data_IF_628418523522
#
_entry.id   IF_628418523522
#
_cell.length_a   1.000
_cell.length_b   1.000
_cell.length_c   1.000
_cell.angle_alpha   90.00
_cell.angle_beta   90.00
_cell.angle_gamma   90.00
#
_symmetry.space_group_name_H-M   'P 1'
#
loop_
_entity.id
_entity.type
_entity.pdbx_description
1 polymer ?
#
# COMPACT_ATOMS: atom_id res chain seq x y z
N UNK A 1 12.57 -30.25 -29.57
CA UNK A 1 13.36 -29.03 -27.95
C UNK A 1 13.65 -28.40 -28.52
N UNK A 2 12.66 -27.26 -28.95
CA UNK A 2 12.69 -25.89 -29.29
C UNK A 2 13.63 -24.77 -27.80
N UNK A 3 14.85 -24.71 -27.77
CA UNK A 3 15.13 -24.21 -26.76
C UNK A 3 14.36 -22.56 -25.96
N UNK A 4 14.20 -22.56 -25.09
CA UNK A 4 13.06 -20.81 -24.57
C UNK A 4 14.28 -20.17 -24.70
N UNK A 5 14.32 -19.09 -25.45
CA UNK A 5 15.05 -17.94 -24.85
C UNK A 5 14.89 -17.46 -23.57
N UNK A 6 15.58 -17.59 -22.60
CA UNK A 6 15.56 -16.26 -21.34
C UNK A 6 15.74 -15.28 -22.02
N UNK A 7 14.42 -14.64 -21.91
CA UNK A 7 14.03 -13.07 -22.29
C UNK A 7 14.85 -13.07 -20.56
N UNK A 8 16.26 -12.12 -20.72
CA UNK A 8 16.81 -11.75 -20.01
C UNK A 8 16.33 -10.24 -18.97
N UNK A 9 16.05 -10.28 -18.43
CA UNK A 9 15.08 -9.16 -17.22
C UNK A 9 16.15 -7.93 -17.33
N UNK A 10 16.21 -6.98 -18.25
CA UNK A 10 16.79 -5.89 -18.04
C UNK A 10 16.76 -5.22 -16.72
N UNK A 11 17.81 -5.10 -15.68
CA UNK A 11 17.87 -4.40 -14.70
C UNK A 11 17.62 -2.99 -14.83
N UNK A 12 16.59 -2.69 -14.52
CA UNK A 12 15.72 -1.42 -14.82
C UNK A 12 16.22 -0.11 -13.64
N UNK A 13 17.12 1.01 -13.70
CA UNK A 13 17.26 1.59 -12.86
C UNK A 13 16.07 2.27 -11.78
N UNK A 14 16.36 2.29 -10.31
CA UNK A 14 15.30 2.50 -9.54
C UNK A 14 14.67 4.23 -9.80
N UNK A 15 14.90 4.95 -10.66
CA UNK A 15 14.07 5.97 -11.11
C UNK A 15 13.01 5.60 -12.09
N UNK A 16 13.49 4.57 -12.98
CA UNK A 16 12.88 3.68 -14.45
C UNK A 16 11.64 3.03 -13.66
N UNK A 17 11.23 2.28 -12.01
CA UNK A 17 10.09 1.43 -11.93
C UNK A 17 9.45 2.01 -11.74
N UNK A 18 9.25 3.29 -11.49
CA UNK A 18 8.26 4.27 -11.26
C UNK A 18 7.77 4.87 -12.07
N UNK A 19 8.61 5.07 -13.24
CA UNK A 19 7.56 4.98 -14.27
C UNK A 19 7.48 4.27 -15.26
N UNK A 20 8.05 3.23 -15.05
CA UNK A 20 7.42 1.59 -15.70
C UNK A 20 6.18 1.09 -14.95
N UNK A 21 6.24 1.12 -13.64
CA UNK A 21 4.92 0.56 -13.06
C UNK A 21 3.87 1.55 -13.33
N UNK A 22 4.08 3.05 -13.67
CA UNK A 22 2.70 4.40 -13.72
C UNK A 22 2.59 3.83 -14.92
N UNK A 23 3.24 3.22 -15.98
CA UNK A 23 3.10 3.29 -17.70
C UNK A 23 1.74 1.78 -17.49
N UNK A 24 2.41 0.54 -16.72
CA UNK A 24 1.45 -0.50 -16.94
C UNK A 24 0.50 -0.32 -16.21
N UNK A 25 0.10 0.48 -15.12
CA UNK A 25 -1.01 1.39 -14.42
C UNK A 25 -1.97 2.03 -14.97
N UNK A 26 -1.53 2.84 -15.86
CA UNK A 26 -2.49 3.62 -17.29
C UNK A 26 -3.04 2.42 -18.07
N UNK A 27 -2.00 0.97 -18.40
CA UNK A 27 -2.69 0.42 -19.70
C UNK A 27 -4.26 -0.41 -18.52
N UNK A 28 -3.25 -1.35 -17.12
CA UNK A 28 -4.51 -2.03 -16.61
C UNK A 28 -5.95 -0.64 -16.23
N UNK A 29 -5.67 0.35 -15.83
CA UNK A 29 -6.73 1.03 -16.17
C UNK A 29 -7.23 1.47 -16.76
N UNK A 30 -6.76 1.69 -18.38
CA UNK A 30 -7.21 1.55 -19.76
C UNK A 30 -8.20 0.17 -20.31
N UNK A 31 -8.05 -0.51 -19.72
CA UNK A 31 -8.72 -2.16 -19.58
C UNK A 31 -9.95 -2.30 -18.46
N UNK A 32 -9.52 -1.36 -17.61
CA UNK A 32 -10.91 -1.40 -16.95
C UNK A 32 -10.43 -2.87 -16.24
N UNK A 33 -9.45 -3.12 -15.40
CA UNK A 33 -9.60 -4.75 -15.05
C UNK A 33 -10.18 -4.43 -13.17
N UNK A 34 -10.61 -5.57 -12.48
CA UNK A 34 -11.26 -4.84 -10.77
C UNK A 34 -10.35 -4.07 -10.37
N UNK A 35 -9.18 -4.00 -10.06
CA UNK A 35 -8.38 -3.11 -8.89
C UNK A 35 -8.32 -1.85 -9.57
N UNK A 36 -8.64 -1.37 -10.95
CA UNK A 36 -8.47 0.16 -11.29
C UNK A 36 -9.78 0.60 -11.59
N UNK A 37 -10.65 0.52 -10.68
CA UNK A 37 -12.27 0.60 -10.70
C UNK A 37 -13.13 0.44 -9.64
N UNK A 38 -13.75 1.21 -8.62
CA UNK A 38 -14.94 1.12 -8.14
C UNK A 38 -15.15 -0.36 -7.93
N UNK A 39 -15.43 -1.24 -7.03
CA UNK A 39 -16.10 -2.75 -6.55
C UNK A 39 -17.10 -2.66 -5.73
N UNK A 40 -18.51 -3.05 -6.32
CA UNK A 40 -19.59 -3.02 -5.37
C UNK A 40 -19.99 -1.21 -5.49
N UNK A 41 -21.15 -1.22 -4.38
CA UNK A 41 -21.99 0.67 -4.29
C UNK A 41 -22.09 0.30 -2.89
N UNK A 42 -21.58 1.06 -2.67
CA UNK A 42 -21.82 1.84 -0.93
C UNK A 42 -23.33 1.78 -0.66
N UNK A 43 -23.76 1.65 0.43
CA UNK A 43 -24.95 2.39 1.05
C UNK A 43 -24.72 3.95 0.71
N UNK A 44 -25.97 5.12 1.00
CA UNK A 44 -25.69 5.89 1.09
C UNK A 44 -25.54 6.36 2.36
N UNK A 45 -26.56 6.06 3.48
CA UNK A 45 -26.63 6.06 4.86
C UNK A 45 -25.03 5.97 5.98
N UNK A 46 -25.14 6.75 6.78
CA UNK A 46 -23.68 6.55 7.47
C UNK A 46 -23.68 5.08 7.84
N UNK A 47 -23.95 4.52 8.72
CA UNK A 47 -23.81 3.21 8.90
C UNK A 47 -23.67 2.44 7.43
N UNK A 48 -24.09 2.37 6.82
CA UNK A 48 -23.97 1.04 5.91
C UNK A 48 -23.01 1.85 4.99
N UNK A 49 -21.95 2.93 5.06
CA UNK A 49 -20.58 3.69 4.15
C UNK A 49 -19.57 2.65 5.38
N UNK A 50 -19.82 2.67 6.81
CA UNK A 50 -18.79 2.42 7.43
C UNK A 50 -18.69 0.96 7.56
N UNK A 51 -19.50 0.17 7.76
CA UNK A 51 -19.73 -1.39 7.00
C UNK A 51 -18.93 -1.42 5.63
N UNK A 52 -19.81 -0.79 5.04
CA UNK A 52 -18.59 -1.10 3.68
C UNK A 52 -16.89 -0.88 3.88
N UNK A 53 -16.96 0.24 4.21
CA UNK A 53 -15.59 0.70 4.54
C UNK A 53 -14.57 -0.56 5.53
N UNK A 54 -15.57 -0.71 6.50
CA UNK A 54 -14.62 -1.86 7.52
C UNK A 54 -14.86 -2.98 6.87
N UNK A 55 -15.69 -3.00 5.97
CA UNK A 55 -15.30 -4.73 5.02
C UNK A 55 -14.04 -4.40 4.13
N UNK A 56 -13.99 -3.28 3.43
CA UNK A 56 -12.82 -2.87 2.59
C UNK A 56 -11.65 -2.99 3.43
N UNK A 57 -11.44 -2.47 4.32
CA UNK A 57 -10.27 -2.64 5.53
C UNK A 57 -10.21 -3.77 6.45
N UNK A 58 -10.91 -4.30 6.24
CA UNK A 58 -10.89 -5.88 6.75
C UNK A 58 -11.08 -5.19 8.18
N UNK A 59 -11.56 -4.05 8.50
CA UNK A 59 -11.92 -3.78 10.16
C UNK A 59 -10.57 -3.45 10.64
N UNK A 60 -9.35 -3.29 9.88
CA UNK A 60 -8.48 -2.36 10.26
C UNK A 60 -8.37 -1.30 10.90
N UNK A 61 -9.72 -0.18 10.01
CA UNK A 61 -10.01 1.22 10.70
C UNK A 61 -11.24 1.02 11.88
N UNK A 62 -11.39 -0.03 12.24
CA UNK A 62 -12.68 0.15 13.13
C UNK A 62 -11.93 0.58 14.32
N UNK A 63 -13.39 1.69 15.16
CA UNK A 63 -13.23 2.25 16.19
C UNK A 63 -12.32 3.62 15.52
N UNK A 64 -11.65 3.80 14.26
CA UNK A 64 -11.11 5.11 13.89
C UNK A 64 -12.69 5.96 13.50
N UNK A 65 -12.33 7.51 14.72
CA UNK A 65 -13.60 8.50 14.13
C UNK A 65 -12.66 9.46 12.96
N UNK A 66 -13.54 9.42 11.91
CA UNK A 66 -13.04 9.98 10.72
C UNK A 66 -13.85 11.35 10.42
N UNK A 67 -14.36 11.84 11.07
CA UNK A 67 -15.18 13.19 11.44
C UNK A 67 -13.96 14.11 11.61
N UNK A 68 -13.69 15.21 10.43
CA UNK A 68 -12.17 16.24 10.55
C UNK A 68 -11.32 14.93 10.79
N UNK A 69 -11.03 14.50 10.26
CA UNK A 69 -9.84 13.50 10.33
C UNK A 69 -9.01 14.04 8.81
N UNK A 70 -7.68 14.49 8.64
CA UNK A 70 -6.74 14.57 7.72
C UNK A 70 -6.36 13.18 6.84
N UNK A 71 -6.42 12.27 5.72
CA UNK A 71 -6.60 11.38 5.66
C UNK A 71 -6.03 11.56 4.12
N UNK A 72 -4.82 10.78 4.18
CA UNK A 72 -4.21 10.51 2.84
C UNK A 72 -4.44 8.93 2.61
N UNK A 73 -5.16 8.69 1.25
CA UNK A 73 -5.54 7.70 0.79
C UNK A 73 -4.38 7.17 -0.34
N UNK A 74 -3.38 6.58 -0.06
CA UNK A 74 -2.00 6.34 -0.39
C UNK A 74 -2.18 5.33 -1.57
N UNK A 75 -1.31 5.86 -2.73
CA UNK A 75 -1.55 4.85 -4.06
C UNK A 75 -3.12 4.03 -3.75
N UNK A 76 -4.22 4.82 -3.97
CA UNK A 76 -5.59 4.55 -3.33
C UNK A 76 -6.24 4.92 -4.80
N UNK A 77 -5.94 5.02 -5.67
CA UNK A 77 -6.47 4.94 -7.12
C UNK A 77 -7.43 4.08 -7.58
N UNK A 78 -8.41 3.95 -7.98
CA UNK A 78 -9.29 2.63 -8.68
C UNK A 78 -10.63 2.41 -7.75
N UNK A 79 -10.15 3.24 -6.11
CA UNK A 79 -11.24 2.27 -5.31
C UNK A 79 -12.29 3.27 -4.63
N UNK A 80 -13.31 2.90 -3.42
CA UNK A 80 -13.62 3.52 -3.03
C UNK A 80 -13.66 4.06 -1.62
N UNK A 81 -11.93 3.86 -0.89
CA UNK A 81 -11.66 4.07 -0.09
C UNK A 81 -11.79 5.66 0.18
N UNK A 82 -10.90 6.53 -0.69
CA UNK A 82 -10.88 7.74 -0.53
C UNK A 82 -12.29 8.68 -0.50
N UNK A 83 -13.37 8.06 -1.45
CA UNK A 83 -14.67 8.45 -1.38
C UNK A 83 -15.36 8.21 -0.08
N UNK A 84 -15.47 7.02 0.89
CA UNK A 84 -15.68 6.63 1.72
C UNK A 84 -15.45 7.90 2.93
N UNK A 85 -13.95 7.99 3.06
CA UNK A 85 -13.44 8.59 3.78
C UNK A 85 -14.02 10.17 3.96
N UNK A 86 -14.10 10.68 2.75
CA UNK A 86 -14.73 11.65 2.31
C UNK A 86 -16.12 11.84 3.07
N UNK A 87 -16.77 10.92 2.64
CA UNK A 87 -18.01 11.11 2.64
C UNK A 87 -18.67 10.20 4.62
N UNK A 88 -17.36 10.08 4.96
CA UNK A 88 -17.42 9.77 6.42
C UNK A 88 -16.82 11.17 7.47
N UNK A 89 -16.68 11.88 6.64
CA UNK A 89 -16.69 13.54 7.27
C UNK A 89 -15.03 13.65 7.40
N UNK A 90 -14.36 12.73 6.42
CA UNK A 90 -12.36 13.18 6.54
C UNK A 90 -12.39 14.26 5.38
N UNK A 91 -11.26 15.07 5.93
CA UNK A 91 -10.46 15.86 4.85
C UNK A 91 -9.84 15.00 4.21
N UNK A 92 -9.85 14.51 2.90
CA UNK A 92 -8.96 13.25 1.97
C UNK A 92 -8.53 13.90 0.81
N UNK A 93 -7.26 13.41 0.77
CA UNK A 93 -6.32 13.91 -0.05
C UNK A 93 -5.91 12.17 -1.08
N UNK A 94 -6.46 11.91 -1.83
CA UNK A 94 -6.10 10.99 -3.00
C UNK A 94 -4.84 10.80 -3.61
N UNK A 95 -3.63 10.63 -2.90
CA UNK A 95 -2.02 10.27 -3.88
C UNK A 95 -2.19 8.82 -4.54
N UNK A 96 -2.29 9.13 -6.18
CA UNK A 96 -1.89 8.11 -6.84
C UNK A 96 -0.81 8.00 -7.91
N UNK A 97 0.01 7.41 -8.69
CA UNK A 97 1.35 7.52 -9.96
C UNK A 97 0.29 7.56 -10.61
N UNK A 98 -1.03 6.89 -11.53
CA UNK A 98 -1.69 7.16 -12.72
C UNK A 98 -2.89 8.33 -12.28
N UNK A 99 -2.63 8.80 -13.39
CA UNK A 99 -4.00 9.90 -13.80
C UNK A 99 -4.90 9.01 -14.40
N UNK A 100 -5.39 8.28 -14.91
CA UNK A 100 -6.52 7.51 -15.25
C UNK A 100 -7.48 7.16 -13.45
N UNK A 101 -6.33 6.50 -12.51
CA UNK A 101 -7.24 6.16 -11.57
C UNK A 101 -7.43 7.18 -10.91
N UNK A 102 -6.52 7.95 -10.48
CA UNK A 102 -6.80 9.56 -10.09
C UNK A 102 -8.26 10.38 -11.03
N UNK A 103 -8.60 9.91 -12.45
CA UNK A 103 -9.41 10.50 -13.03
C UNK A 103 -11.11 9.56 -12.74
N UNK A 104 -11.21 8.35 -12.49
CA UNK A 104 -11.74 7.58 -12.26
C UNK A 104 -12.27 7.71 -10.80
N UNK A 105 -11.78 7.71 -9.96
CA UNK A 105 -12.27 8.32 -8.54
C UNK A 105 -12.60 9.82 -8.14
N UNK A 106 -11.94 10.79 -9.17
CA UNK A 106 -12.68 12.02 -9.25
C UNK A 106 -13.76 11.98 -10.24
N UNK A 107 -14.18 11.00 -10.94
CA UNK A 107 -15.47 10.72 -11.43
C UNK A 107 -16.43 10.29 -10.56
N UNK A 108 -16.23 8.98 -9.93
CA UNK A 108 -16.40 8.49 -8.47
C UNK A 108 -17.16 9.69 -7.72
N UNK A 109 -16.25 10.70 -7.11
CA UNK A 109 -16.68 12.09 -6.19
C UNK A 109 -17.57 12.36 -6.72
N UNK A 110 -17.36 12.76 -8.00
CA UNK A 110 -18.59 13.86 -8.44
C UNK A 110 -19.94 13.73 -8.27
N UNK A 111 -19.79 11.82 -9.10
CA UNK A 111 -20.95 11.15 -8.87
C UNK A 111 -22.12 11.54 -7.46
N UNK A 112 -21.02 11.13 -6.60
CA UNK A 112 -21.34 10.59 -5.25
C UNK A 112 -21.65 12.37 -4.58
N UNK A 113 -21.30 13.38 -5.30
CA UNK A 113 -21.82 14.61 -4.25
C UNK A 113 -20.56 14.80 -3.34
N UNK A 114 -19.00 14.46 -3.86
CA UNK A 114 -18.07 14.49 -2.34
C UNK A 114 -17.04 14.95 -2.86
N UNK A 115 -16.08 16.08 -1.97
CA UNK A 115 -14.99 16.84 -2.14
C UNK A 115 -14.02 15.96 -2.03
N UNK A 116 -12.85 15.84 -2.52
CA UNK A 116 -11.14 15.06 -2.46
C UNK A 116 -10.81 16.23 -2.72
N UNK A 117 -9.30 16.43 -2.26
CA UNK A 117 -7.66 16.60 -2.82
C UNK A 117 -7.32 15.85 -3.91
N UNK A 118 -6.68 16.07 -4.60
CA UNK A 118 -6.46 15.09 -5.92
C UNK A 118 -4.69 15.31 -6.33
N UNK A 119 -3.79 14.42 -5.97
CA UNK A 119 -2.17 14.53 -5.94
C UNK A 119 -1.76 13.37 -6.85
N UNK A 120 -1.27 14.07 -7.81
CA UNK A 120 -0.17 12.71 -8.41
C UNK A 120 1.35 12.79 -8.31
N UNK A 121 1.72 11.79 -8.17
CA UNK A 121 3.11 11.62 -7.57
C UNK A 121 3.80 9.75 -6.80
N UNK A 122 4.48 9.27 -7.11
CA UNK A 122 5.13 8.53 -6.48
C UNK A 122 5.02 8.57 -5.24
N UNK A 123 4.87 7.48 -4.43
CA UNK A 123 4.69 6.91 -3.16
C UNK A 123 6.29 7.08 -2.49
N UNK A 124 6.90 6.97 -2.83
CA UNK A 124 8.40 7.32 -2.47
C UNK A 124 8.90 8.60 -2.36
N UNK A 125 8.27 9.38 -2.68
CA UNK A 125 8.34 10.69 -2.16
C UNK A 125 7.15 11.75 -2.20
N UNK A 126 6.45 11.79 -1.04
CA UNK A 126 5.72 12.69 -0.10
C UNK A 126 6.21 14.20 -0.05
N UNK A 127 6.80 14.63 -0.95
CA UNK A 127 7.81 16.17 -0.68
C UNK A 127 6.66 17.00 -1.18
N UNK A 128 5.61 16.76 -1.59
CA UNK A 128 4.41 17.58 -2.15
C UNK A 128 3.05 18.08 -0.54
N UNK A 129 3.40 16.42 0.68
CA UNK A 129 3.24 17.40 2.22
C UNK A 129 3.79 17.72 2.89
N UNK A 130 3.49 18.59 3.89
CA UNK A 130 3.67 18.90 4.87
C UNK A 130 4.45 17.63 6.19
N UNK A 131 5.13 17.92 7.08
CA UNK A 131 5.64 16.91 8.08
C UNK A 131 4.43 17.05 9.06
N UNK A 132 3.74 15.62 9.61
CA UNK A 132 2.57 15.55 10.17
C UNK A 132 1.46 16.07 9.69
N UNK A 133 1.19 16.06 8.29
CA UNK A 133 0.20 16.86 7.50
C UNK A 133 -1.34 15.91 7.82
N UNK A 134 -1.13 14.56 8.04
CA UNK A 134 -2.18 13.45 8.15
C UNK A 134 -2.37 13.05 9.48
N UNK A 135 -3.38 13.21 9.82
CA UNK A 135 -3.59 11.94 11.19
C UNK A 135 -4.14 10.38 10.48
N UNK A 136 -4.38 10.18 9.49
CA UNK A 136 -4.37 8.52 8.94
C UNK A 136 -4.20 8.80 7.75
N UNK A 137 -3.10 7.87 7.06
CA UNK A 137 -2.57 7.31 5.97
C UNK A 137 -3.09 5.50 6.09
N UNK A 138 -4.07 5.90 4.79
CA UNK A 138 -4.37 4.32 4.42
C UNK A 138 -3.94 4.09 3.50
N UNK A 139 -3.12 2.75 2.95
CA UNK A 139 -2.10 2.48 1.94
C UNK A 139 -2.32 1.00 1.22
N UNK A 140 -3.59 0.73 0.34
CA UNK A 140 -3.73 -0.35 0.23
C UNK A 140 -2.92 -0.91 -1.13
N UNK A 141 -2.27 -2.09 -0.66
CA UNK A 141 -1.72 -3.00 -1.31
C UNK A 141 -0.86 -3.02 -2.31
N UNK A 142 0.11 -1.80 -2.19
CA UNK A 142 0.66 -1.32 -3.38
C UNK A 142 2.10 -1.48 -3.26
N UNK A 143 2.34 -1.17 -1.94
CA UNK A 143 3.95 -1.48 -1.12
C UNK A 143 4.77 -2.44 -2.11
N UNK A 144 4.03 -3.29 -2.79
CA UNK A 144 4.42 -4.73 -3.75
C UNK A 144 5.41 -4.15 -4.80
N UNK A 145 4.93 -3.04 -5.68
CA UNK A 145 5.15 -2.28 -6.81
C UNK A 145 6.16 -1.18 -6.07
N UNK A 146 6.76 -1.13 -5.18
CA UNK A 146 8.34 -0.45 -5.33
C UNK A 146 9.94 -0.87 -4.49
N UNK A 147 10.94 -0.91 -5.18
CA UNK A 147 11.29 -1.46 -4.76
C UNK A 147 12.41 -0.84 -3.10
N UNK A 148 11.91 -0.26 -2.93
CA UNK A 148 12.41 1.12 -1.27
C UNK A 148 11.06 1.16 -0.77
N UNK A 149 10.56 0.27 -0.01
CA UNK A 149 9.66 0.43 0.82
C UNK A 149 9.70 0.70 2.30
N UNK A 150 11.52 1.09 2.42
CA UNK A 150 12.12 1.89 3.76
C UNK A 150 11.50 2.93 3.27
N UNK A 151 11.89 3.55 2.38
CA UNK A 151 11.36 4.88 1.79
C UNK A 151 10.05 5.25 1.94
N UNK A 152 9.43 4.30 1.73
CA UNK A 152 8.04 4.80 1.80
C UNK A 152 7.45 5.05 2.89
N UNK A 153 8.21 3.96 3.76
CA UNK A 153 7.63 4.17 5.34
C UNK A 153 8.19 5.06 5.73
N UNK A 154 9.26 5.77 5.68
CA UNK A 154 10.18 6.80 5.75
C UNK A 154 9.43 8.06 5.68
N UNK A 155 8.93 7.92 4.62
CA UNK A 155 8.00 9.78 3.58
C UNK A 155 6.95 9.52 4.68
N UNK A 156 6.40 8.41 4.52
CA UNK A 156 4.47 8.36 5.10
C UNK A 156 4.77 8.57 6.87
N UNK A 157 5.89 7.99 7.75
CA UNK A 157 6.27 8.86 9.04
C UNK A 157 6.45 10.13 8.85
N UNK A 158 7.34 11.06 8.09
CA UNK A 158 7.14 12.15 8.28
C UNK A 158 5.97 12.74 8.48
N UNK A 159 4.90 12.60 6.83
CA UNK A 159 4.00 13.58 6.84
C UNK A 159 3.13 13.49 7.75
N UNK A 160 2.64 11.51 8.51
CA UNK A 160 2.09 11.48 9.41
C UNK A 160 1.77 12.10 11.06
N UNK A 161 1.07 12.75 11.42
CA UNK A 161 1.30 13.69 12.87
C UNK A 161 1.42 12.54 14.29
N UNK A 162 1.85 13.18 14.87
CA UNK A 162 2.10 12.73 15.85
C UNK A 162 0.75 12.04 16.41
N UNK A 163 0.81 10.73 17.33
CA UNK A 163 -0.39 9.99 17.66
C UNK A 163 -0.99 9.72 16.18
N UNK A 164 -0.90 10.04 14.98
CA UNK A 164 -1.46 9.73 13.72
C UNK A 164 -1.35 7.80 13.41
N UNK A 165 -2.20 7.42 12.43
CA UNK A 165 -2.07 5.89 12.26
C UNK A 165 -2.22 5.99 10.70
N UNK A 166 -1.10 4.23 10.59
CA UNK A 166 -1.11 4.28 9.45
C UNK A 166 -1.07 2.57 9.25
N UNK A 167 -2.07 2.65 8.08
CA UNK A 167 -2.49 1.28 7.71
C UNK A 167 -1.86 1.14 6.43
N UNK A 168 -1.43 0.12 6.22
CA UNK A 168 -0.69 -0.70 5.05
C UNK A 168 -0.44 -2.04 4.22
N UNK A 169 -0.58 -2.85 3.19
CA UNK A 169 -0.60 -4.28 3.25
C UNK A 169 0.15 -4.05 2.00
N UNK A 170 0.50 -5.47 1.29
CA UNK A 170 1.55 -6.05 0.42
C UNK A 170 1.08 -7.28 0.26
N UNK A 171 1.47 -7.98 -0.92
CA UNK A 171 1.58 -9.47 -1.06
C UNK A 171 2.84 -9.91 0.22
N UNK A 172 2.25 -11.01 0.71
CA UNK A 172 2.79 -12.20 1.47
C UNK A 172 4.17 -12.18 0.51
N UNK A 173 5.45 -12.17 1.44
CA UNK A 173 6.84 -12.13 0.77
C UNK A 173 7.11 -13.60 -0.03
N UNK A 174 6.86 -14.36 0.66
CA UNK A 174 6.70 -15.98 0.59
C UNK A 174 5.95 -16.42 -0.36
N UNK A 175 4.59 -16.27 -0.20
CA UNK A 175 3.77 -16.34 -1.36
C UNK A 175 4.17 -15.91 -2.63
N UNK A 176 4.16 -14.70 -2.51
CA UNK A 176 4.80 -14.25 -3.93
C UNK A 176 5.74 -14.61 -4.59
N UNK A 177 7.04 -15.20 -3.88
CA UNK A 177 7.80 -16.24 -4.54
C UNK A 177 7.42 -17.55 -5.09
N UNK A 178 6.45 -18.10 -4.48
CA UNK A 178 6.27 -19.31 -4.90
C UNK A 178 4.82 -19.19 -5.92
N UNK A 179 3.93 -17.92 -6.46
CA UNK A 179 2.92 -18.15 -7.28
C UNK A 179 3.67 -18.38 -8.68
N UNK A 180 2.73 -19.33 -9.42
CA UNK A 180 3.23 -19.35 -11.12
C UNK A 180 4.54 -20.69 -10.64
N UNK A 181 4.93 -21.12 -9.33
CA UNK A 181 5.96 -21.90 -9.54
C UNK A 181 5.32 -23.57 -9.43
N UNK A 182 4.33 -23.92 -10.22
CA UNK A 182 3.60 -25.32 -9.50
C UNK A 182 4.41 -26.34 -10.75
N UNK A 183 4.99 -27.64 -9.94
CA UNK A 183 5.48 -28.55 -10.41
C UNK A 183 4.98 -29.39 -11.24
N UNK A 184 3.21 -29.64 -10.58
CA UNK A 184 2.54 -30.93 -11.00
C UNK A 184 2.30 -31.86 -9.44
N UNK A 185 3.48 -31.67 -8.50
CA UNK A 185 3.41 -32.08 -7.43
C UNK A 185 3.85 -31.32 -5.80
N UNK A 186 4.23 -30.47 -6.17
CA UNK A 186 4.58 -29.44 -5.63
C UNK A 186 4.50 -27.74 -5.89
N UNK A 187 5.00 -27.20 -4.78
CA UNK A 187 5.63 -25.80 -5.16
C UNK A 187 6.65 -25.16 -5.00
N UNK A 188 7.44 -24.46 -5.89
CA UNK A 188 8.72 -23.67 -5.52
C UNK A 188 9.02 -22.56 -5.47
N UNK A 189 9.78 -22.17 -5.46
CA UNK A 189 10.64 -20.79 -5.22
C UNK A 189 11.25 -20.42 -6.70
N UNK A 190 10.77 -19.27 -7.47
CA UNK A 190 11.13 -18.44 -8.40
C UNK A 190 12.40 -17.56 -7.90
N UNK A 191 12.29 -17.15 -6.81
CA UNK A 191 13.42 -16.06 -6.15
C UNK A 191 14.08 -16.78 -5.03
N UNK A 192 15.32 -16.70 -4.01
CA UNK A 192 15.21 -16.45 -2.66
C UNK A 192 14.63 -15.39 -1.80
N UNK A 193 14.31 -16.00 -0.77
CA UNK A 193 13.61 -15.25 0.24
C UNK A 193 14.36 -14.08 0.08
N UNK A 194 15.88 -14.23 0.23
CA UNK A 194 16.86 -12.86 0.49
C UNK A 194 17.16 -11.72 -0.80
N UNK A 195 16.76 -12.50 -1.37
CA UNK A 195 17.07 -11.47 -2.87
C UNK A 195 16.27 -10.29 -2.86
N UNK A 196 16.22 -8.95 -2.93
CA UNK A 196 16.12 -7.96 -3.20
C UNK A 196 15.58 -7.09 -4.42
N UNK A 197 15.80 -8.12 -5.40
CA UNK A 197 15.47 -7.82 -6.72
C UNK A 197 13.92 -7.94 -7.09
N UNK A 198 13.26 -7.52 -8.29
CA UNK A 198 12.32 -7.90 -8.70
C UNK A 198 12.11 -9.34 -9.23
N UNK A 199 10.59 -9.53 -8.50
CA UNK A 199 10.33 -10.94 -8.76
C UNK A 199 10.15 -11.12 -10.33
N UNK A 200 11.11 -12.34 -10.55
CA UNK A 200 10.98 -13.16 -11.88
C UNK A 200 9.51 -13.18 -12.09
N UNK A 201 8.54 -12.88 -12.58
CA UNK A 201 7.28 -13.49 -13.38
C UNK A 201 7.44 -13.61 -14.90
N UNK A 202 6.98 -14.59 -15.31
CA UNK A 202 7.19 -15.17 -16.82
C UNK A 202 6.19 -14.79 -18.16
N UNK A 203 5.06 -14.51 -16.94
CA UNK A 203 3.50 -13.70 -17.65
C UNK A 203 3.62 -12.31 -17.44
N UNK A 204 3.26 -11.85 -18.59
CA UNK A 204 2.71 -10.29 -18.54
C UNK A 204 1.36 -10.09 -18.41
N UNK A 205 0.26 -11.19 -18.85
CA UNK A 205 -1.09 -11.17 -18.98
C UNK A 205 -1.73 -11.41 -17.57
N UNK A 206 -2.53 -9.81 -17.57
CA UNK A 206 -4.01 -9.74 -16.50
C UNK A 206 -4.88 -10.46 -17.61
N UNK A 207 -5.41 -11.70 -16.59
CA UNK A 207 -6.43 -12.10 -16.95
C UNK A 207 -7.77 -11.92 -15.80
N UNK A 208 -8.96 -11.37 -16.57
CA UNK A 208 -10.30 -11.03 -15.44
C UNK A 208 -11.43 -11.26 -16.62
N UNK A 209 -12.17 -12.77 -16.44
CA UNK A 209 -13.14 -12.62 -17.19
C UNK A 209 -12.93 -12.66 -18.81
N UNK A 210 -13.51 -11.98 -19.38
CA UNK A 210 -13.57 -11.34 -21.06
C UNK A 210 -12.22 -10.06 -20.70
N UNK A 211 -11.55 -9.63 -19.89
CA UNK A 211 -10.80 -8.46 -19.76
C UNK A 211 -9.32 -9.29 -19.68
N UNK A 212 -8.33 -9.38 -21.04
CA UNK A 212 -7.42 -9.98 -20.93
C UNK A 212 -6.43 -8.22 -21.41
N UNK A 213 -5.42 -8.14 -20.74
CA UNK A 213 -4.22 -7.00 -20.98
C UNK A 213 -2.89 -7.96 -20.55
N UNK A 214 -2.04 -7.42 -21.31
CA UNK A 214 -0.60 -7.55 -20.91
C UNK A 214 0.03 -6.35 -20.68
N UNK A 215 0.41 -6.33 -19.45
CA UNK A 215 0.88 -5.14 -18.50
C UNK A 215 1.90 -5.81 -17.35
N UNK A 216 3.33 -5.97 -17.89
CA UNK A 216 4.33 -6.55 -16.78
C UNK A 216 4.65 -5.60 -15.93
N UNK A 217 4.07 -5.06 -14.56
CA UNK A 217 4.27 -4.68 -13.46
C UNK A 217 5.80 -5.22 -13.15
N UNK A 218 6.32 -4.53 -12.18
CA UNK A 218 7.48 -4.68 -11.57
C UNK A 218 7.10 -5.00 -9.45
N UNK A 219 7.54 -6.07 -9.52
CA UNK A 219 7.19 -6.33 -8.11
C UNK A 219 8.44 -6.47 -7.24
N UNK A 220 8.08 -6.52 -5.99
CA UNK A 220 8.99 -6.91 -5.01
C UNK A 220 8.56 -7.30 -3.88
N UNK A 221 9.49 -8.50 -3.47
CA UNK A 221 8.81 -9.30 -2.04
C UNK A 221 9.61 -8.61 -0.79
N UNK A 222 9.34 -7.55 -0.10
CA UNK A 222 9.37 -7.21 0.93
C UNK A 222 9.53 -7.94 2.47
N UNK A 223 10.93 -8.22 3.13
CA UNK A 223 10.74 -8.91 4.43
C UNK A 223 9.75 -8.85 5.60
N UNK A 224 8.97 -9.14 6.22
CA UNK A 224 8.39 -8.71 7.31
C UNK A 224 9.05 -8.01 8.49
N UNK A 225 10.01 -8.79 8.72
CA UNK A 225 11.05 -8.20 9.07
C UNK A 225 11.71 -6.94 8.70
N UNK A 226 11.91 -6.84 7.78
CA UNK A 226 12.63 -5.22 7.20
C UNK A 226 11.55 -4.16 7.39
N UNK A 227 9.99 -4.88 6.88
CA UNK A 227 9.40 -3.68 7.36
C UNK A 227 8.61 -3.77 8.64
N UNK A 228 8.96 -4.00 9.79
CA UNK A 228 8.20 -4.17 11.18
C UNK A 228 9.43 -3.53 11.54
N UNK A 229 10.99 -3.53 11.25
CA UNK A 229 12.06 -2.35 12.09
C UNK A 229 11.97 -1.26 11.18
N UNK A 230 11.76 -1.29 9.83
CA UNK A 230 11.20 0.17 9.44
C UNK A 230 10.43 1.46 10.34
N UNK A 231 9.59 0.46 10.62
CA UNK A 231 8.18 1.20 11.35
C UNK A 231 8.91 1.50 12.61
N UNK A 232 9.54 0.96 13.30
CA UNK A 232 10.24 1.06 14.43
C UNK A 232 11.21 2.13 14.58
N UNK A 233 12.34 2.06 13.78
CA UNK A 233 13.18 3.03 13.23
C UNK A 233 12.80 4.34 12.89
N UNK A 234 11.54 4.51 12.28
CA UNK A 234 10.97 6.12 12.09
C UNK A 234 9.67 6.22 13.10
N UNK A 235 9.55 5.54 14.16
CA UNK A 235 9.20 5.96 15.41
C UNK A 235 7.69 5.72 14.91
N UNK A 236 7.50 4.58 14.38
CA UNK A 236 5.91 3.86 14.19
C UNK A 236 5.70 2.59 14.69
N UNK A 237 5.28 2.83 15.79
CA UNK A 237 4.94 1.63 16.76
C UNK A 237 3.84 1.21 16.11
N UNK A 238 4.41 -0.75 15.71
CA UNK A 238 2.99 -1.72 15.56
C UNK A 238 2.38 -1.92 16.24
N UNK A 239 0.98 -1.78 15.55
CA UNK A 239 0.05 -2.15 17.02
C UNK A 239 -0.78 -3.25 16.46
N UNK A 240 -0.79 -3.48 15.16
CA UNK A 240 -1.49 -5.01 14.13
C UNK A 240 -0.68 -5.25 13.06
N UNK A 241 -0.19 -6.37 13.01
CA UNK A 241 -0.15 -7.49 11.87
C UNK A 241 -0.85 -8.25 11.73
N UNK A 242 -1.31 -9.24 10.39
CA UNK A 242 -1.93 -9.89 9.92
C UNK A 242 -1.39 -10.08 8.65
N UNK A 243 -1.59 -11.77 8.67
CA UNK A 243 -1.54 -12.31 7.57
C UNK A 243 -2.86 -13.11 7.09
N UNK A 244 -3.29 -13.05 6.07
CA UNK A 244 -4.68 -13.22 5.30
C UNK A 244 -4.59 -13.97 3.78
N UNK A 245 -5.53 -14.58 3.03
CA UNK A 245 -5.60 -14.92 1.90
C UNK A 245 -7.52 -14.74 1.49
N UNK A 246 -7.49 -13.88 0.43
CA UNK A 246 -8.89 -14.23 -0.01
C UNK A 246 -9.40 -15.09 0.00
N UNK A 247 -9.17 -16.24 -0.37
CA UNK A 247 -9.18 -17.48 -0.91
C UNK A 247 -9.25 -18.46 0.14
N UNK A 248 -10.37 -19.03 1.18
CA UNK A 248 -9.46 -19.85 1.75
C UNK A 248 -10.50 -21.35 1.15
N UNK A 249 -10.78 -21.61 0.38
CA UNK A 249 -12.28 -22.88 -0.43
C UNK A 249 -10.89 -23.44 -1.24
N UNK A 250 -9.61 -22.87 -1.65
CA UNK A 250 -8.75 -23.24 -2.68
C UNK A 250 -8.87 -23.03 -3.59
N UNK A 251 -8.89 -23.85 -5.16
CA UNK A 251 -8.76 -23.80 -6.20
C UNK A 251 -8.43 -24.90 -6.98
N UNK A 252 -7.77 -24.38 -8.24
CA UNK A 252 -7.45 -25.68 -9.14
C UNK A 252 -5.94 -26.10 -8.55
N UNK A 253 -5.32 -27.10 -8.72
CA UNK A 253 -4.15 -27.42 -8.77
C UNK A 253 -2.99 -26.52 -9.25
N UNK A 254 -2.45 -25.85 -8.81
CA UNK A 254 -1.45 -25.20 -9.24
C UNK A 254 -1.53 -23.49 -9.04
N UNK A 255 -2.98 -23.41 -9.08
CA UNK A 255 -3.70 -22.11 -8.91
C UNK A 255 -3.33 -21.47 -8.16
N UNK A 256 -3.01 -19.38 -8.16
CA UNK A 256 -3.03 -18.70 -6.75
C UNK A 256 -3.84 -19.12 -5.91
N UNK A 257 -5.36 -19.61 -6.04
CA UNK A 257 -6.13 -19.49 -4.92
C UNK A 257 -6.06 -20.76 -4.54
N UNK A 258 -5.41 -22.33 -5.10
CA UNK A 258 -5.17 -23.03 -4.14
C UNK A 258 -3.69 -23.26 -3.39
N UNK A 259 -2.58 -22.15 -3.88
CA UNK A 259 -1.67 -21.44 -2.89
C UNK A 259 -1.85 -20.89 -1.74
N UNK A 260 -2.97 -19.92 -1.79
CA UNK A 260 -3.38 -19.40 -0.70
C UNK A 260 -4.25 -20.27 0.93
N UNK A 261 -4.50 -21.39 0.05
CA UNK A 261 -5.09 -22.41 1.15
C UNK A 261 -3.68 -22.99 2.16
N UNK A 262 -2.72 -22.60 1.52
CA UNK A 262 -1.30 -23.07 2.17
C UNK A 262 -0.55 -22.15 2.90
N UNK A 263 -0.48 -21.07 2.28
CA UNK A 263 0.14 -19.54 2.69
C UNK A 263 -0.61 -18.57 2.67
N UNK A 264 -0.31 -17.58 3.65
CA UNK A 264 -1.35 -16.08 3.48
C UNK A 264 -0.62 -15.26 2.16
N UNK A 265 -1.27 -15.34 1.13
CA UNK A 265 -1.62 -14.05 0.09
C UNK A 265 -1.17 -12.86 0.48
N UNK A 266 -1.11 -12.17 1.35
CA UNK A 266 -1.31 -10.87 1.59
C UNK A 266 -0.66 -10.57 3.32
N UNK A 267 -0.03 -9.75 3.50
CA UNK A 267 0.30 -9.11 4.74
C UNK A 267 -0.13 -7.73 4.93
N UNK A 268 -0.29 -7.34 5.93
CA UNK A 268 -1.13 -6.37 6.83
C UNK A 268 -0.32 -5.52 7.92
N UNK A 269 0.28 -4.35 7.91
CA UNK A 269 0.24 -3.63 9.13
C UNK A 269 -0.02 -2.67 9.44
N UNK A 270 -0.53 -2.58 10.57
CA UNK A 270 -1.00 -1.00 10.95
C UNK A 270 -0.06 -0.71 11.81
N UNK A 271 0.58 1.18 12.01
CA UNK A 271 1.39 1.22 13.19
C UNK A 271 0.29 2.39 13.68
N UNK A 272 1.00 2.89 14.82
CA UNK A 272 0.73 4.72 15.37
C UNK A 272 2.07 5.57 15.25
N UNK A 273 2.06 6.21 15.45
CA UNK A 273 3.85 7.57 15.14
C UNK A 273 3.19 7.99 16.66
N UNK A 274 4.46 7.67 17.12
CA UNK A 274 4.47 7.82 18.47
C UNK A 274 4.51 9.40 18.59
N UNK A 275 3.48 10.08 20.20
CA UNK A 275 4.11 11.21 20.58
C UNK A 275 5.56 10.85 21.04
N UNK A 276 6.50 11.93 20.78
CA UNK A 276 7.56 12.09 21.67
C UNK A 276 7.21 13.37 22.53
N UNK A 277 7.10 13.15 23.54
CA UNK A 277 6.79 14.24 24.70
C UNK A 277 8.25 15.18 24.35
N UNK A 278 7.90 16.06 24.38
CA UNK A 278 8.74 17.37 23.71
C UNK A 278 9.71 17.40 25.00
N UNK A 279 10.71 17.18 24.58
CA UNK A 279 12.07 17.33 25.24
C UNK A 279 12.09 18.43 26.44
N UNK A 280 12.08 17.91 28.19
CA UNK A 280 12.26 18.91 28.47
C UNK A 280 13.78 19.92 28.51
N UNK A 281 13.95 20.86 27.85
CA UNK A 281 14.82 21.77 27.87
C UNK A 281 15.68 21.58 29.18
N UNK A 282 16.86 21.10 29.33
CA UNK A 282 17.61 21.25 30.92
C UNK A 282 18.05 22.66 31.13
N UNK A 283 16.89 23.16 31.46
CA UNK A 283 17.70 24.57 31.83
C UNK A 283 19.10 24.36 32.47
N UNK A 284 19.67 24.64 31.90
CA UNK A 284 21.40 24.89 32.22
C UNK A 284 21.80 25.50 33.44
N UNK A 285 21.37 25.45 34.75
CA UNK A 285 21.95 26.27 35.89
C UNK A 285 23.20 26.76 35.66
N UNK A 286 23.45 27.50 35.26
CA UNK A 286 24.82 28.37 34.89
C UNK A 286 25.00 29.07 36.90
N UNK A 287 26.02 27.65 37.54
CA UNK A 287 26.24 28.30 38.90
C UNK A 287 27.27 29.08 38.68
N UNK A 288 26.63 30.71 38.91
CA UNK A 288 27.84 31.70 39.03
C UNK A 288 28.54 31.54 40.90
N UNK A 289 29.70 31.42 40.14
CA UNK A 289 31.09 31.05 41.02
C UNK A 289 31.57 32.47 41.46
N UNK A 290 30.90 32.90 42.88
CA UNK A 290 31.12 34.08 43.52
C UNK A 290 32.45 33.56 44.27
N UNK A 291 33.90 35.06 43.82
CA UNK A 291 35.05 34.86 44.63
C UNK A 291 34.36 35.95 45.36
N UNK A 292 34.92 35.37 46.94
CA UNK A 292 34.97 36.09 47.48
C UNK A 292 36.91 36.14 47.99
N UNK A 293 36.98 37.55 48.39
CA UNK A 293 38.49 38.12 48.52
C UNK A 293 38.46 37.64 50.35
#
# INVERSE_FOLDING_TARGET
MKGAERVATRSIAVDDVGEHNRQMWERLAEAGIPYTRPLGKPPRDARGKRRFLDELTRGRLRGIDLAGKRVLSLAGGGGWDGVLFAELGAETTLFDISKRQLATVRALARERGTKLRFVQGDMRDLSAFADGEFDLVNHHHSMVFVPDAKRVIGEVARVLAPGGTYVFSTMHPVALRMQETWTGTGWGFKQRYFDDGAIPFEDALWEFGRVRVEARTLEYGHRTSDLVNTCAKHGLLVDGLWEYSPSYEGGEPGSADELERWLPAYLEIRARRLVTRGGVARRSTRRTARRSR
#
